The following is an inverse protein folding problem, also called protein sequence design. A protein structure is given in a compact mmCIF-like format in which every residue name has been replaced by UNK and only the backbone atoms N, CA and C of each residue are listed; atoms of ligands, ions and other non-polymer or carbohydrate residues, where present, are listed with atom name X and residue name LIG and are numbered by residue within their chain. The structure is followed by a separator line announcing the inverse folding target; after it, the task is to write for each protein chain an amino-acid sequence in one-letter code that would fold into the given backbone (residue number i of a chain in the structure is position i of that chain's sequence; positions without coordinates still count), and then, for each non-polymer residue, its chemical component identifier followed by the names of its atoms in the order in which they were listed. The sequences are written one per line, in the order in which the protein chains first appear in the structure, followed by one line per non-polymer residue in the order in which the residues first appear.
data_IF_615357609192
#
_entry.id   IF_615357609192
#
_cell.length_a   1.000
_cell.length_b   1.000
_cell.length_c   1.000
_cell.angle_alpha   90.00
_cell.angle_beta   90.00
_cell.angle_gamma   90.00
#
_symmetry.space_group_name_H-M   'P 1'
#
loop_
_entity.id
_entity.type
_entity.pdbx_description
1 polymer ?
#
# COMPACT_ATOMS: atom_id res chain seq x y z
N UNK A 1 9.98 -31.98 11.40
CA UNK A 1 10.12 -30.74 11.53
C UNK A 1 10.60 -30.07 9.98
N UNK A 2 10.37 -30.54 9.04
CA UNK A 2 10.46 -29.28 8.15
C UNK A 2 9.10 -28.36 7.71
N UNK A 3 9.57 -27.09 8.58
CA UNK A 3 8.67 -25.92 7.94
C UNK A 3 9.46 -26.03 6.59
N UNK A 4 8.60 -26.67 5.50
CA UNK A 4 8.77 -26.46 3.80
C UNK A 4 7.68 -25.63 3.62
N UNK A 5 8.52 -24.14 4.36
CA UNK A 5 7.65 -23.24 3.40
C UNK A 5 7.01 -23.70 2.09
N UNK A 6 5.95 -23.36 1.79
CA UNK A 6 5.18 -23.76 0.07
C UNK A 6 6.54 -22.84 -0.69
N UNK A 7 6.89 -23.17 -1.37
CA UNK A 7 7.54 -21.77 -2.28
C UNK A 7 6.90 -20.70 -3.42
N UNK A 8 5.47 -21.48 -3.30
CA UNK A 8 4.32 -20.10 -3.97
C UNK A 8 3.61 -19.68 -2.67
N UNK A 9 3.82 -20.06 -1.36
CA UNK A 9 2.88 -19.16 -0.48
C UNK A 9 3.81 -17.76 -0.72
N UNK A 10 3.19 -17.08 -1.41
CA UNK A 10 3.76 -15.37 -1.39
C UNK A 10 3.21 -14.92 -0.17
N UNK A 11 4.30 -13.82 0.72
CA UNK A 11 3.86 -12.93 1.61
C UNK A 11 2.65 -11.98 1.40
N UNK A 12 2.33 -11.72 2.55
CA UNK A 12 0.83 -10.89 2.26
C UNK A 12 1.55 -9.30 1.12
N UNK A 13 2.79 -9.11 1.72
CA UNK A 13 3.07 -7.24 1.02
C UNK A 13 2.84 -7.72 -0.68
N UNK A 14 3.47 -8.91 -0.94
CA UNK A 14 3.76 -9.35 -2.22
C UNK A 14 2.72 -9.35 -2.92
N UNK A 15 1.83 -10.64 -2.15
CA UNK A 15 0.33 -10.34 -2.51
C UNK A 15 -0.95 -9.60 -3.25
N UNK A 16 -0.52 -8.13 -1.74
CA UNK A 16 -1.55 -6.96 -2.23
C UNK A 16 -0.78 -6.27 -3.11
N UNK A 17 0.37 -6.48 -3.39
CA UNK A 17 0.99 -5.44 -4.82
C UNK A 17 0.71 -6.40 -6.21
N UNK A 18 0.68 -7.85 -6.35
CA UNK A 18 0.26 -8.46 -7.22
C UNK A 18 -1.27 -8.26 -7.70
N UNK A 19 -1.91 -7.94 -6.84
CA UNK A 19 -3.68 -7.63 -6.88
C UNK A 19 -3.24 -6.01 -7.59
N UNK A 20 -2.81 -5.45 -7.55
CA UNK A 20 -2.55 -4.03 -7.10
C UNK A 20 -3.66 -3.18 -5.88
N UNK A 21 -3.97 -4.45 -4.85
CA UNK A 21 -4.49 -3.35 -3.74
C UNK A 21 -3.38 -2.36 -2.90
N UNK A 22 -3.79 -1.29 -3.25
CA UNK A 22 -2.83 -0.12 -2.64
C UNK A 22 -3.49 -0.24 -0.93
N UNK A 23 -4.73 -0.47 -0.87
CA UNK A 23 -5.24 0.02 0.49
C UNK A 23 -5.05 -1.28 1.23
N UNK A 24 -4.59 -2.66 0.75
CA UNK A 24 -4.04 -3.75 1.80
C UNK A 24 -2.91 -3.52 1.42
N UNK A 25 -2.33 -3.00 0.64
CA UNK A 25 -0.04 -2.72 0.73
C UNK A 25 -0.36 -1.85 1.46
N UNK A 26 -0.87 -0.54 2.12
CA UNK A 26 -0.57 0.29 3.00
C UNK A 26 -1.15 -0.02 4.29
N UNK A 27 -2.30 -1.25 4.61
CA UNK A 27 -2.38 -1.15 5.60
C UNK A 27 -1.42 -2.24 6.05
N UNK A 28 -0.83 -3.48 5.01
CA UNK A 28 0.52 -4.25 5.58
C UNK A 28 1.47 -3.30 6.28
N UNK A 29 1.79 -2.68 5.14
CA UNK A 29 2.92 -1.41 5.68
C UNK A 29 2.92 -0.93 6.75
N UNK A 30 1.78 -0.07 7.45
CA UNK A 30 1.58 0.11 8.23
C UNK A 30 1.38 -1.07 9.35
N UNK A 31 1.09 -2.23 9.80
CA UNK A 31 1.01 -3.22 10.49
C UNK A 31 2.62 -3.66 10.73
N UNK A 32 4.12 -2.76 9.84
CA UNK A 32 4.93 -3.26 10.18
C UNK A 32 5.75 -4.53 9.40
N UNK A 33 5.22 -4.92 8.41
CA UNK A 33 5.19 -5.57 7.04
C UNK A 33 6.74 -4.97 6.53
N UNK A 34 7.79 -5.77 6.05
CA UNK A 34 8.89 -5.46 5.56
C UNK A 34 8.52 -4.51 3.87
N UNK A 35 8.86 -3.85 3.46
CA UNK A 35 8.58 -3.05 2.37
C UNK A 35 9.71 -3.63 1.80
N UNK A 36 10.64 -3.97 2.09
CA UNK A 36 11.97 -4.60 0.81
C UNK A 36 12.19 -6.47 1.10
N UNK A 37 10.78 -6.67 2.05
CA UNK A 37 11.19 -8.22 1.76
C UNK A 37 11.38 -9.11 0.41
N UNK A 38 11.67 -9.89 0.41
CA UNK A 38 12.50 -10.43 -0.88
C UNK A 38 11.33 -11.75 -0.77
N UNK A 39 10.42 -12.02 -2.17
CA UNK A 39 9.56 -13.26 -2.47
C UNK A 39 10.43 -14.14 -2.45
N UNK A 40 10.03 -15.34 -2.65
CA UNK A 40 10.08 -16.93 -2.75
C UNK A 40 10.17 -17.50 -3.87
N UNK A 41 9.79 -16.67 -4.73
CA UNK A 41 9.92 -17.25 -6.64
C UNK A 41 10.82 -16.66 -7.05
N UNK A 42 11.18 -15.40 -7.20
CA UNK A 42 12.02 -14.99 -8.10
C UNK A 42 13.29 -13.92 -7.19
N UNK A 43 13.20 -14.01 -6.01
CA UNK A 43 14.06 -13.18 -4.72
C UNK A 43 13.71 -11.89 -5.38
N UNK A 44 12.35 -12.00 -5.71
CA UNK A 44 12.12 -9.92 -6.19
C UNK A 44 11.48 -9.24 -4.56
N UNK A 45 11.75 -7.94 -4.69
CA UNK A 45 11.05 -6.89 -3.62
C UNK A 45 10.19 -6.76 -4.17
N UNK A 46 9.06 -6.07 -3.19
CA UNK A 46 7.77 -5.39 -3.39
C UNK A 46 7.99 -4.72 -4.69
N UNK A 47 9.08 -3.49 -4.33
CA UNK A 47 8.71 -2.95 -5.82
C UNK A 47 9.34 -3.09 -7.09
N UNK A 48 10.08 -4.14 -7.03
CA UNK A 48 10.45 -4.86 -8.79
C UNK A 48 8.98 -5.46 -9.14
N UNK A 49 8.02 -6.02 -8.31
CA UNK A 49 6.82 -6.69 -8.61
C UNK A 49 5.88 -5.64 -8.76
N UNK A 50 5.98 -4.58 -8.39
CA UNK A 50 4.99 -3.08 -8.47
C UNK A 50 5.10 -2.60 -10.06
N UNK A 51 6.38 -2.79 -9.94
CA UNK A 51 7.21 -2.01 -11.32
C UNK A 51 6.65 -2.76 -12.75
N UNK A 52 6.76 -4.49 -12.27
CA UNK A 52 6.35 -5.65 -13.41
C UNK A 52 5.03 -5.76 -13.89
N UNK A 53 3.99 -5.74 -12.37
CA UNK A 53 2.64 -5.46 -12.83
C UNK A 53 2.26 -4.54 -13.13
N UNK A 54 2.31 -3.66 -13.19
CA UNK A 54 1.59 -2.06 -13.26
C UNK A 54 2.14 -2.12 -14.49
N UNK A 55 3.48 -2.20 -15.27
CA UNK A 55 3.75 -2.32 -16.52
C UNK A 55 2.70 -3.67 -17.74
N UNK A 56 2.59 -4.70 -16.79
CA UNK A 56 1.99 -5.76 -17.73
C UNK A 56 0.57 -5.45 -17.48
N UNK A 57 0.17 -5.29 -16.64
CA UNK A 57 -1.06 -5.02 -16.67
C UNK A 57 -2.01 -3.37 -17.12
N UNK A 58 -0.95 -2.79 -17.64
CA UNK A 58 -1.51 -1.68 -18.56
C UNK A 58 -1.34 -2.10 -19.91
N UNK A 59 -0.58 -2.85 -20.20
CA UNK A 59 -0.72 -3.77 -21.38
C UNK A 59 -1.34 -4.89 -22.26
N UNK A 60 -1.91 -5.07 -20.94
CA UNK A 60 -2.81 -6.50 -21.21
C UNK A 60 -4.17 -5.47 -21.36
N UNK A 61 -4.66 -4.25 -20.74
CA UNK A 61 -5.57 -4.37 -20.70
C UNK A 61 -5.64 -2.95 -21.18
N UNK A 62 -5.02 -2.52 -21.68
CA UNK A 62 -5.04 -1.01 -22.61
C UNK A 62 -5.04 0.28 -21.56
N UNK A 63 -5.32 0.07 -20.69
CA UNK A 63 -5.85 0.83 -19.44
C UNK A 63 -4.10 2.37 -19.51
N UNK A 64 -4.58 3.47 -18.43
CA UNK A 64 -3.25 4.09 -18.75
C UNK A 64 -2.38 3.59 -17.29
N UNK A 65 -0.74 3.40 -17.92
CA UNK A 65 0.00 2.86 -17.14
C UNK A 65 0.24 4.03 -15.57
N UNK A 66 0.02 3.21 -14.44
CA UNK A 66 0.06 4.07 -12.83
C UNK A 66 1.04 3.26 -12.52
N UNK A 67 1.51 3.95 -11.38
CA UNK A 67 2.70 4.03 -10.59
C UNK A 67 2.38 3.93 -8.81
N UNK A 68 1.10 3.61 -8.66
CA UNK A 68 0.34 3.60 -7.31
C UNK A 68 0.87 2.78 -6.69
N UNK A 69 1.24 1.92 -6.58
CA UNK A 69 2.32 0.75 -5.55
C UNK A 69 3.35 0.68 -5.53
N UNK A 70 4.41 1.74 -7.24
CA UNK A 70 5.72 1.96 -7.23
C UNK A 70 6.03 3.54 -6.11
N UNK A 71 4.99 3.65 -5.70
CA UNK A 71 5.18 5.45 -5.37
C UNK A 71 4.72 5.43 -4.06
N UNK A 72 4.28 3.98 -3.25
CA UNK A 72 3.58 3.71 -2.03
C UNK A 72 4.82 2.51 -1.16
N UNK A 73 5.60 2.22 -2.13
CA UNK A 73 6.60 1.68 -0.89
C UNK A 73 7.91 2.29 -0.67
N UNK A 74 8.03 3.41 -1.55
CA UNK A 74 9.55 4.42 -1.13
C UNK A 74 8.78 5.04 0.16
N UNK A 75 7.71 5.57 -0.08
CA UNK A 75 7.39 6.44 1.16
C UNK A 75 7.39 5.63 2.28
N UNK A 76 6.69 4.16 2.50
CA UNK A 76 7.15 3.40 3.25
C UNK A 76 8.74 3.08 3.43
N UNK A 77 9.35 3.47 3.53
CA UNK A 77 10.83 3.24 3.55
C UNK A 77 11.43 2.02 2.46
N UNK A 78 10.81 1.73 1.57
CA UNK A 78 11.18 0.53 0.62
C UNK A 78 12.59 1.39 0.00
N UNK A 79 14.00 0.30 -0.21
CA UNK A 79 14.91 1.14 -1.04
C UNK A 79 14.62 0.85 -2.00
N UNK A 80 14.51 2.24 -3.54
CA UNK A 80 14.48 1.98 -4.53
C UNK A 80 15.83 1.64 -4.98
N UNK A 81 16.76 1.80 -4.43
CA UNK A 81 18.06 0.43 -5.22
C UNK A 81 18.41 -0.57 -4.76
N UNK A 82 17.74 -1.46 -4.41
CA UNK A 82 17.52 -2.39 -3.93
C UNK A 82 17.30 -3.35 -4.99
N UNK A 83 18.76 -4.15 -5.07
CA UNK A 83 18.64 -5.40 -6.53
C UNK A 83 17.41 -6.49 -6.02
N UNK A 84 16.92 -7.40 -6.84
CA UNK A 84 16.29 -8.84 -6.84
C UNK A 84 17.40 -9.28 -6.04
N UNK A 85 17.32 -11.13 -5.92
CA UNK A 85 18.53 -11.65 -5.54
C UNK A 85 19.33 -12.33 -6.70
N UNK A 86 18.66 -11.71 -7.59
CA UNK A 86 19.31 -12.15 -9.40
C UNK A 86 20.08 -10.75 -9.59
N UNK A 87 20.03 -9.60 -9.02
CA UNK A 87 20.93 -8.06 -9.29
C UNK A 87 19.79 -7.44 -10.28
N UNK A 88 19.04 -7.74 -10.63
CA UNK A 88 18.26 -6.77 -11.31
C UNK A 88 17.60 -5.87 -10.20
N UNK A 89 17.57 -4.56 -10.78
CA UNK A 89 17.51 -3.11 -9.92
C UNK A 89 16.45 -2.57 -10.29
N UNK A 90 15.33 -2.00 -9.71
CA UNK A 90 13.90 -1.52 -9.76
C UNK A 90 14.11 -0.64 -11.04
N UNK A 91 15.54 0.72 -11.21
CA UNK A 91 15.59 1.09 -11.94
C UNK A 91 15.57 0.85 -13.44
N UNK A 92 16.22 -0.96 -13.63
CA UNK A 92 16.69 -1.46 -15.07
C UNK A 92 15.16 -2.01 -15.21
N UNK A 93 14.46 -2.32 -14.41
CA UNK A 93 13.26 -2.95 -14.86
C UNK A 93 12.32 -1.61 -14.93
N UNK A 94 12.07 -0.77 -14.44
CA UNK A 94 11.82 -0.04 -14.84
C UNK A 94 11.60 0.87 -16.13
N UNK A 95 13.08 1.13 -16.61
CA UNK A 95 13.77 1.43 -17.94
C UNK A 95 13.16 0.44 -19.06
N UNK A 96 13.07 -0.77 -18.72
CA UNK A 96 13.26 -2.10 -19.48
C UNK A 96 12.15 -1.97 -20.33
N UNK A 97 10.70 -2.15 -19.13
CA UNK A 97 9.39 -1.80 -19.62
C UNK A 97 8.92 -0.46 -20.21
N UNK A 98 9.43 0.24 -20.04
CA UNK A 98 9.00 1.53 -20.49
C UNK A 98 8.43 2.04 -19.41
N UNK A 99 8.47 2.07 -18.12
CA UNK A 99 7.27 2.93 -17.34
C UNK A 99 8.36 4.31 -16.65
N UNK A 100 8.21 5.25 -17.67
CA UNK A 100 8.23 6.24 -17.53
C UNK A 100 8.14 6.83 -15.94
N UNK A 101 7.11 6.74 -15.82
CA UNK A 101 6.60 7.23 -14.36
C UNK A 101 7.12 6.74 -13.22
N UNK A 102 7.45 5.35 -13.21
CA UNK A 102 8.60 4.42 -12.18
C UNK A 102 9.79 5.03 -12.15
N UNK A 103 10.27 5.29 -13.82
CA UNK A 103 11.66 5.95 -13.57
C UNK A 103 12.38 7.13 -13.20
N UNK A 104 11.01 8.03 -13.39
CA UNK A 104 11.27 9.55 -12.80
C UNK A 104 11.20 9.28 -11.06
N UNK A 105 10.40 8.55 -10.49
CA UNK A 105 9.77 8.75 -9.26
C UNK A 105 11.24 7.62 -8.53
N UNK A 106 12.11 7.04 -9.32
CA UNK A 106 12.76 6.01 -8.68
C UNK A 106 14.54 7.12 -8.91
N UNK A 107 14.40 7.91 -9.93
CA UNK A 107 15.28 9.04 -9.91
C UNK A 107 15.12 10.48 -8.76
N UNK A 108 13.79 10.76 -8.85
CA UNK A 108 13.94 11.57 -7.52
C UNK A 108 14.06 10.74 -6.48
N UNK A 109 14.06 9.56 -5.74
CA UNK A 109 14.24 9.05 -4.46
C UNK A 109 15.84 8.71 -4.40
N UNK A 110 16.35 8.67 -5.58
CA UNK A 110 17.84 8.46 -5.80
C UNK A 110 18.50 9.67 -5.70
N UNK A 111 18.33 10.50 -6.59
CA UNK A 111 18.85 11.97 -6.36
C UNK A 111 18.46 12.71 -5.04
N UNK A 112 17.57 12.78 -4.35
CA UNK A 112 17.23 12.83 -3.24
C UNK A 112 17.97 12.57 -2.00
N UNK A 113 19.11 10.80 -2.37
CA UNK A 113 20.08 10.75 -0.76
C UNK A 113 21.25 11.29 -1.24
N UNK A 114 21.74 11.81 -2.81
CA UNK A 114 22.83 12.90 -3.32
C UNK A 114 23.07 14.41 -2.80
N UNK A 115 21.86 15.06 -2.64
CA UNK A 115 21.31 16.37 -1.71
C UNK A 115 20.78 16.05 -0.64
N UNK A 116 21.33 16.24 0.27
CA UNK A 116 21.54 16.24 1.63
C UNK A 116 20.22 17.53 2.03
N UNK A 117 19.22 17.21 2.13
CA UNK A 117 18.02 18.43 2.64
C UNK A 117 17.02 17.28 3.44
N UNK A 118 16.93 17.10 4.61
CA UNK A 118 15.68 16.94 5.57
C UNK A 118 14.30 17.24 5.03
N UNK A 119 13.30 16.24 4.95
CA UNK A 119 12.26 16.21 5.86
C UNK A 119 12.06 15.08 7.21
N UNK A 120 12.69 15.31 8.19
CA UNK A 120 12.51 14.59 9.33
C UNK A 120 10.92 13.98 9.44
N UNK A 121 10.24 13.25 8.62
CA UNK A 121 9.14 12.61 9.36
C UNK A 121 9.26 11.41 10.33
N UNK A 122 10.27 11.52 10.82
CA UNK A 122 10.35 10.47 11.98
C UNK A 122 9.40 10.93 12.81
N UNK A 123 8.31 11.51 12.92
CA UNK A 123 7.23 11.04 13.84
C UNK A 123 7.24 9.64 14.59
N UNK A 124 8.08 9.73 16.08
CA UNK A 124 8.11 9.14 17.17
C UNK A 124 6.80 9.14 17.53
N UNK A 125 5.74 8.54 17.65
CA UNK A 125 4.65 8.41 18.51
C UNK A 125 4.97 8.28 19.96
N UNK A 126 5.48 9.89 20.20
CA UNK A 126 5.72 10.51 21.65
C UNK A 126 4.05 10.33 22.34
N UNK A 127 4.19 8.90 23.00
CA UNK A 127 2.90 8.62 23.88
C UNK A 127 3.51 10.14 24.79
N UNK A 128 2.33 10.40 25.45
CA UNK A 128 2.36 11.47 26.29
C UNK A 128 2.49 10.22 27.94
N UNK A 129 2.97 11.03 28.73
CA UNK A 129 3.17 10.07 29.90
C UNK A 129 1.56 10.60 30.53
N UNK A 130 0.91 9.13 30.64
CA UNK A 130 -0.55 9.07 31.91
C UNK A 130 -0.23 9.10 32.98
N UNK A 131 -0.12 10.54 33.79
CA UNK A 131 -0.17 10.45 34.88
C UNK A 131 -1.09 9.59 35.82
N UNK A 132 -1.20 8.83 37.05
CA UNK A 132 -2.16 8.27 37.65
C UNK A 132 -2.65 9.32 39.25
N UNK A 133 -3.95 10.20 38.54
CA UNK A 133 -4.64 10.85 39.91
C UNK A 133 -6.02 10.26 40.07
N UNK A 134 -6.09 9.89 41.52
CA UNK A 134 -7.24 8.80 41.45
C UNK A 134 -8.47 9.76 41.05
N UNK A 135 -9.49 9.28 41.78
CA UNK A 135 -11.35 9.03 42.06
C UNK A 135 -11.05 10.09 42.67
N UNK A 136 -12.72 11.01 43.02
CA UNK A 136 -14.17 9.82 42.33
C UNK A 136 -15.50 10.60 42.74
N UNK A 137 -16.30 9.54 42.30
CA UNK A 137 -17.63 9.62 42.46
C UNK A 137 -18.47 10.60 41.51
N UNK A 138 -19.65 9.98 41.16
CA UNK A 138 -20.82 10.50 41.60
C UNK A 138 -22.01 11.24 40.18
N UNK A 139 -23.16 10.88 40.51
CA UNK A 139 -24.38 11.08 39.80
C UNK A 139 -24.40 11.21 38.42
N UNK A 140 -25.46 9.82 37.41
CA UNK A 140 -27.18 10.02 37.91
C UNK A 140 -27.75 11.29 36.12
N UNK A 141 -28.81 10.22 35.65
CA UNK A 141 -29.38 11.11 35.24
C UNK A 141 -29.49 11.07 33.22
N UNK A 142 -30.42 9.61 33.28
CA UNK A 142 -31.69 10.22 32.10
C UNK A 142 -31.79 10.89 30.72
N UNK A 143 -31.74 10.64 29.94
CA UNK A 143 -32.40 11.19 29.16
C UNK A 143 -32.78 10.39 27.06
N UNK A 144 -33.75 9.83 26.72
CA UNK A 144 -33.99 9.44 25.47
C UNK A 144 -34.14 10.16 24.65
N UNK A 145 -34.29 10.00 23.04
CA UNK A 145 -34.99 9.77 21.92
C UNK A 145 -33.90 10.67 20.93
N UNK A 146 -33.72 10.46 19.90
CA UNK A 146 -34.87 9.81 19.23
C UNK A 146 -34.25 10.18 17.74
N UNK A 147 -34.99 9.33 16.62
CA UNK A 147 -35.13 9.64 15.17
C UNK A 147 -34.04 9.22 14.29
N UNK A 148 -34.20 8.31 13.02
CA UNK A 148 -33.46 8.30 11.87
C UNK A 148 -34.80 8.04 11.22
N UNK A 149 -35.27 8.85 10.19
CA UNK A 149 -36.43 8.77 9.06
C UNK A 149 -35.52 7.43 8.27
N UNK A 150 -36.70 6.39 7.90
CA UNK A 150 -36.50 6.10 7.03
C UNK A 150 -37.25 6.86 5.68
N UNK A 151 -37.59 7.07 4.48
CA UNK A 151 -38.29 7.29 3.47
C UNK A 151 -37.38 6.74 1.98
N UNK A 152 -38.30 5.90 1.05
CA UNK A 152 -39.42 4.94 0.92
C UNK A 152 -39.91 5.85 -0.04
N UNK A 153 -39.48 5.50 -1.34
CA UNK A 153 -40.80 5.29 -2.57
C UNK A 153 -40.45 5.75 -3.47
N UNK A 154 -40.71 4.57 -4.35
CA UNK A 154 -40.54 4.89 -5.99
C UNK A 154 -40.81 3.98 -7.02
N UNK A 155 -41.77 3.75 -6.61
CA UNK A 155 -41.94 2.27 -7.72
C UNK A 155 -42.48 2.97 -8.98
N UNK A 156 -42.48 2.75 -10.25
CA UNK A 156 -43.89 2.69 -11.58
C UNK A 156 -43.22 1.90 -12.37
N UNK A 157 -44.11 1.28 -13.27
CA UNK A 157 -43.23 0.37 -14.51
C UNK A 157 -44.01 1.16 -15.99
N UNK A 158 -43.67 0.37 -17.04
CA UNK A 158 -43.63 0.56 -18.07
C UNK A 158 -45.07 -0.55 -18.75
N UNK A 159 -45.99 -0.01 -19.58
CA UNK A 159 -47.32 -0.63 -20.48
C UNK A 159 -46.40 -1.44 -21.53
N UNK A 160 -47.43 -2.35 -22.06
CA UNK A 160 -47.53 -3.15 -23.19
C UNK A 160 -48.48 -2.63 -24.31
N UNK A 161 -48.16 -2.81 -25.13
CA UNK A 161 -48.87 -2.56 -26.68
C UNK A 161 -49.15 -1.75 -27.80
N UNK A 162 -49.40 -1.74 -28.75
CA UNK A 162 -50.64 -3.02 -29.23
C UNK A 162 -49.89 -3.90 -29.78
#
# INVERSE_FOLDING_TARGET
MTDDADPYEMAPVHLAVEQDDLAELTRLLHAGHDPDQYDGHNGWTPLLRAIDGESDGARQTGEPLDAACTAVLPAYGADPGKPSRGGLTPYHLAFQTGHDMAVRLLEAHMGLRGTRLECLVHRRGAHPPVRPSGAPAGDTGHGACGRRKHGGGGSSPHPSGP
#
